data_IF_937015794779
#
_entry.id   IF_937015794779
#
_cell.length_a   1.000
_cell.length_b   1.000
_cell.length_c   1.000
_cell.angle_alpha   90.00
_cell.angle_beta   90.00
_cell.angle_gamma   90.00
#
_symmetry.space_group_name_H-M   'P 1'
#
loop_
_entity.id
_entity.type
_entity.pdbx_description
1 polymer ?
#
# COMPACT_ATOMS: atom_id res chain seq x y z
N UNK A 1 -23.85 -15.60 -6.38
CA UNK A 1 -22.34 -14.79 -6.14
C UNK A 1 -22.28 -13.59 -4.60
N UNK A 2 -22.19 -14.69 -4.03
CA UNK A 2 -22.24 -13.44 -2.35
C UNK A 2 -21.11 -12.54 -2.83
N UNK A 3 -21.36 -11.15 -3.09
CA UNK A 3 -20.47 -9.97 -2.81
C UNK A 3 -20.62 -10.27 -1.58
N UNK A 4 -19.36 -10.81 -0.53
CA UNK A 4 -19.16 -10.20 0.35
C UNK A 4 -18.33 -8.47 0.12
N UNK A 5 -19.53 -8.03 1.02
CA UNK A 5 -19.81 -6.53 1.31
C UNK A 5 -18.64 -6.31 2.54
N UNK A 6 -17.14 -6.60 2.09
CA UNK A 6 -16.38 -6.60 2.91
C UNK A 6 -16.04 -5.30 3.38
N UNK A 7 -16.18 -4.94 5.02
CA UNK A 7 -16.33 -3.82 5.85
C UNK A 7 -15.08 -3.12 5.19
N UNK A 8 -15.02 -2.39 4.01
CA UNK A 8 -13.79 -1.53 3.19
C UNK A 8 -13.68 -0.73 4.76
N UNK A 9 -12.78 -0.84 5.74
CA UNK A 9 -13.18 0.17 6.99
C UNK A 9 -11.28 1.43 6.48
N UNK A 10 -12.25 2.31 6.72
CA UNK A 10 -10.42 3.00 6.66
C UNK A 10 -9.26 2.27 7.49
N UNK A 11 -8.34 2.18 6.60
CA UNK A 11 -6.70 2.23 7.33
C UNK A 11 -6.41 3.44 8.93
N UNK A 12 -5.94 2.35 9.92
CA UNK A 12 -5.97 3.49 10.98
C UNK A 12 -4.75 4.50 10.40
N UNK A 13 -4.77 5.91 10.73
CA UNK A 13 -4.04 7.12 10.23
C UNK A 13 -2.06 6.76 10.10
N UNK A 14 -2.02 5.94 11.18
CA UNK A 14 -0.57 5.52 11.49
C UNK A 14 0.23 4.39 10.11
N UNK A 15 -0.95 3.59 9.64
CA UNK A 15 -0.26 2.89 8.39
C UNK A 15 -0.39 3.41 7.35
N UNK A 16 -1.67 4.36 7.17
CA UNK A 16 -1.71 5.00 5.85
C UNK A 16 -0.34 5.79 5.87
N UNK A 17 0.21 6.81 6.86
CA UNK A 17 0.97 7.70 7.21
C UNK A 17 2.78 6.69 6.75
N UNK A 18 2.67 5.46 7.22
CA UNK A 18 4.16 4.69 7.45
C UNK A 18 3.91 4.06 5.84
N UNK A 19 2.66 3.69 5.07
CA UNK A 19 2.81 3.35 3.37
C UNK A 19 3.32 4.64 3.01
N UNK A 20 2.45 5.73 2.79
CA UNK A 20 2.67 7.37 2.21
C UNK A 20 4.27 7.31 2.33
N UNK A 21 5.05 6.90 3.28
CA UNK A 21 6.52 7.38 3.90
C UNK A 21 7.42 6.59 2.62
N UNK A 22 6.68 5.41 2.37
CA UNK A 22 7.28 4.26 1.93
C UNK A 22 7.29 4.47 0.51
N UNK A 23 6.48 5.46 -0.06
CA UNK A 23 6.19 5.96 -1.52
C UNK A 23 7.13 6.93 -2.07
N UNK A 24 7.00 7.66 -0.55
CA UNK A 24 8.23 9.27 -0.84
C UNK A 24 9.47 8.98 -1.08
N UNK A 25 10.03 7.39 -0.82
CA UNK A 25 11.35 7.14 -0.79
C UNK A 25 11.40 6.29 -2.18
N UNK A 26 10.23 6.30 -2.99
CA UNK A 26 10.45 5.31 -4.31
C UNK A 26 10.62 6.36 -4.99
N UNK A 27 11.58 5.95 -5.99
CA UNK A 27 11.85 7.01 -7.20
C UNK A 27 10.20 7.41 -8.28
N UNK A 28 9.39 6.93 -8.43
CA UNK A 28 8.06 6.91 -8.95
C UNK A 28 7.32 8.09 -8.34
N UNK A 29 7.85 8.55 -7.51
CA UNK A 29 7.32 10.41 -6.86
C UNK A 29 5.57 9.63 -7.07
N UNK A 30 5.16 8.43 -6.34
CA UNK A 30 3.87 8.09 -5.90
C UNK A 30 2.97 8.77 -5.07
N UNK A 31 1.97 8.86 -4.86
CA UNK A 31 1.15 9.66 -3.99
C UNK A 31 0.01 8.78 -3.22
N UNK A 32 0.06 8.27 -2.08
CA UNK A 32 -1.53 7.47 -1.86
C UNK A 32 -2.54 8.64 -2.04
N UNK A 33 -3.86 7.69 -2.54
CA UNK A 33 -4.68 8.13 -2.31
C UNK A 33 -5.80 7.89 -1.40
N UNK A 34 -5.78 6.65 -1.01
CA UNK A 34 -6.17 5.84 0.00
C UNK A 34 -6.12 4.54 0.62
N UNK A 35 -5.79 4.38 1.53
CA UNK A 35 -5.58 3.21 2.07
C UNK A 35 -6.97 2.58 2.85
N UNK A 36 -7.42 1.43 2.23
CA UNK A 36 -8.22 0.58 3.29
C UNK A 36 -7.83 -0.78 3.40
N UNK A 37 -8.71 -1.17 5.19
CA UNK A 37 -8.79 -2.36 5.26
C UNK A 37 -9.51 -3.47 4.98
N UNK A 38 -8.88 -4.56 3.95
CA UNK A 38 -10.13 -6.09 4.09
C UNK A 38 -9.31 -6.64 4.64
N UNK A 39 -9.57 -7.77 5.17
CA UNK A 39 -9.55 -8.84 6.65
C UNK A 39 -8.26 -9.16 6.84
N UNK A 40 -7.37 -9.14 6.10
CA UNK A 40 -5.99 -9.45 6.27
C UNK A 40 -5.33 -8.48 5.49
N UNK A 41 -5.52 -7.27 4.27
CA UNK A 41 -4.67 -6.86 3.18
C UNK A 41 -5.51 -4.91 3.74
N UNK A 42 -4.10 -4.48 3.13
CA UNK A 42 -4.29 -3.13 2.88
C UNK A 42 -4.11 -2.92 1.49
N UNK A 43 -5.58 -2.33 0.77
CA UNK A 43 -6.20 -1.99 -0.66
C UNK A 43 -5.52 -0.71 -0.47
N UNK A 44 -4.40 -0.17 -1.30
CA UNK A 44 -3.55 0.78 -1.48
C UNK A 44 -3.67 1.60 -2.96
N UNK A 45 -4.87 2.58 -2.99
CA UNK A 45 -5.00 3.36 -4.26
C UNK A 45 -3.46 4.49 -4.25
N UNK A 46 -3.13 4.27 -5.16
CA UNK A 46 -2.05 5.23 -5.84
C UNK A 46 -1.97 6.11 -7.01
N UNK A 47 -1.89 7.53 -6.85
CA UNK A 47 -1.51 8.28 -8.34
C UNK A 47 -0.11 8.36 -8.33
N UNK A 48 0.40 7.31 -9.77
CA UNK A 48 1.43 7.63 -10.10
C UNK A 48 1.89 9.69 -10.34
N UNK A 49 3.22 9.76 -10.76
CA UNK A 49 3.56 11.50 -11.30
C UNK A 49 3.24 11.62 -12.79
N UNK A 50 2.83 10.55 -13.50
CA UNK A 50 2.12 10.33 -14.44
C UNK A 50 0.89 10.60 -15.15
N UNK A 51 0.25 10.22 -13.82
CA UNK A 51 -1.32 10.47 -13.65
C UNK A 51 -2.01 9.75 -14.30
N UNK A 52 -1.52 8.29 -13.93
CA UNK A 52 -1.48 7.21 -13.50
C UNK A 52 -2.25 6.42 -12.26
N UNK A 53 -3.62 5.52 -12.15
CA UNK A 53 -3.78 5.45 -10.75
C UNK A 53 -3.79 4.00 -10.89
N UNK A 54 -3.29 3.10 -9.95
CA UNK A 54 -3.01 2.08 -9.65
C UNK A 54 -3.66 1.82 -8.56
N UNK A 55 -3.94 0.09 -8.28
CA UNK A 55 -4.64 -0.12 -6.66
C UNK A 55 -3.67 -1.56 -6.52
N UNK A 56 -2.78 -1.42 -5.12
CA UNK A 56 -1.88 -2.47 -5.06
C UNK A 56 -2.78 -3.04 -3.24
N UNK A 57 -1.83 -4.30 -3.54
CA UNK A 57 -2.80 -4.82 -1.83
C UNK A 57 -1.53 -5.56 -1.67
N UNK A 58 -1.73 -4.95 -0.23
CA UNK A 58 -0.17 -5.04 0.81
C UNK A 58 -0.72 -6.20 1.68
N UNK A 59 -0.36 -7.09 2.55
CA UNK A 59 -0.18 -7.74 3.21
C UNK A 59 -0.34 -7.05 4.45
N UNK A 60 -1.17 -7.13 6.01
CA UNK A 60 -1.53 -6.91 6.91
C UNK A 60 -0.26 -7.09 7.15
N UNK A 61 0.17 -8.62 7.51
CA UNK A 61 1.00 -9.22 8.40
C UNK A 61 2.79 -8.37 8.11
N UNK A 62 2.89 -8.18 6.55
CA UNK A 62 4.25 -7.73 5.84
C UNK A 62 3.94 -6.15 6.50
N UNK A 63 2.93 -5.10 6.49
CA UNK A 63 2.85 -3.89 7.05
C UNK A 63 3.37 -3.83 8.57
N UNK A 64 3.01 -4.71 9.03
CA UNK A 64 2.92 -4.57 10.66
C UNK A 64 4.68 -5.21 11.34
N UNK A 65 5.24 -6.02 9.87
CA UNK A 65 6.14 -6.63 10.27
C UNK A 65 7.45 -4.94 10.50
N UNK A 66 6.98 -4.66 9.00
CA UNK A 66 8.09 -3.78 8.17
C UNK A 66 7.75 -2.39 9.42
N UNK A 67 6.29 -1.71 9.57
CA UNK A 67 6.62 -0.91 10.73
C UNK A 67 7.25 -1.10 12.46
N UNK A 68 7.57 -2.66 12.59
CA UNK A 68 8.56 -2.93 14.01
C UNK A 68 9.95 -2.79 13.37
N UNK A 69 10.49 -2.70 12.27
CA UNK A 69 11.44 -2.44 11.39
C UNK A 69 12.21 -3.51 10.98
N UNK A 70 11.03 -4.55 10.76
CA UNK A 70 11.92 -6.04 9.73
C UNK A 70 12.32 -5.68 8.43
N UNK A 71 13.62 -5.62 8.35
CA UNK A 71 14.34 -4.76 7.01
C UNK A 71 13.96 -5.67 5.68
N UNK A 72 13.70 -7.36 5.69
CA UNK A 72 13.19 -8.08 5.04
C UNK A 72 11.42 -7.73 4.40
N UNK A 73 10.60 -7.59 5.40
CA UNK A 73 9.50 -6.91 5.85
C UNK A 73 9.51 -6.05 4.44
N UNK A 74 10.61 -4.97 4.79
CA UNK A 74 10.32 -3.44 4.18
C UNK A 74 10.65 -3.91 2.75
N UNK A 75 11.52 -4.76 2.51
CA UNK A 75 11.94 -4.71 1.05
C UNK A 75 11.13 -5.29 -0.05
N UNK A 76 10.27 -6.30 0.60
CA UNK A 76 9.13 -6.90 -0.13
C UNK A 76 8.41 -5.82 -0.44
N UNK A 77 7.62 -5.33 0.71
CA UNK A 77 6.74 -3.96 0.55
C UNK A 77 7.13 -3.08 -0.75
N UNK A 78 8.30 -2.88 -0.68
CA UNK A 78 9.20 -1.56 -1.67
C UNK A 78 8.82 -2.19 -2.79
N UNK A 79 9.01 -3.51 -2.64
CA UNK A 79 9.50 -4.63 -4.43
C UNK A 79 7.95 -4.11 -4.65
N UNK A 80 6.84 -4.75 -4.26
CA UNK A 80 5.43 -4.85 -4.34
C UNK A 80 4.98 -3.35 -4.69
N UNK A 81 5.36 -2.24 -4.19
CA UNK A 81 4.80 -0.87 -4.49
C UNK A 81 5.53 -0.32 -5.46
N UNK A 82 6.82 -0.70 -5.79
CA UNK A 82 8.00 -0.46 -7.36
C UNK A 82 7.23 -0.78 -8.21
N UNK A 83 6.82 -2.50 -8.23
CA UNK A 83 6.85 -3.25 -9.42
C UNK A 83 5.67 -2.45 -10.05
N UNK A 84 4.64 -1.94 -9.43
CA UNK A 84 3.51 -1.49 -10.27
C UNK A 84 3.08 -0.19 -10.53
N UNK A 85 3.99 0.62 -9.44
CA UNK A 85 4.16 1.86 -10.03
C UNK A 85 5.32 2.35 -11.70
N UNK A 86 5.83 1.50 -11.67
CA UNK A 86 6.48 1.65 -13.28
C UNK A 86 5.32 0.74 -14.15
N UNK A 87 3.97 0.16 -13.96
CA UNK A 87 3.60 -0.31 -14.87
C UNK A 87 2.55 0.63 -15.80
N UNK A 88 3.30 1.60 -16.25
CA UNK A 88 2.14 2.73 -16.81
C UNK A 88 2.90 2.69 -18.34
#
# INVERSE_FOLDING_TARGET
MEQTIGTNKLAPVKMVNFIAGLLIDLPSRSKVLSVEVDAETYRVTVASANGGVSLHHLSAWDVSRSMRGDPTALATLRADLGRHAMAV
#
